data_IF_668344980189
#
_entry.id   IF_668344980189
#
_cell.length_a   1.000
_cell.length_b   1.000
_cell.length_c   1.000
_cell.angle_alpha   90.00
_cell.angle_beta   90.00
_cell.angle_gamma   90.00
#
_symmetry.space_group_name_H-M   'P 1'
#
loop_
_entity.id
_entity.type
_entity.pdbx_description
1 polymer ?
#
# COMPACT_ATOMS: atom_id res chain seq x y z
N UNK A 1 -72.93 -49.69 -0.23
CA UNK A 1 -72.04 -49.64 -1.53
C UNK A 1 -71.27 -48.13 -1.17
N UNK A 2 -70.24 -48.17 -0.60
CA UNK A 2 -68.89 -47.76 -0.78
C UNK A 2 -68.93 -45.76 -0.31
N UNK A 3 -68.28 -45.69 -0.04
CA UNK A 3 -66.69 -46.05 0.66
C UNK A 3 -66.43 -44.76 1.09
N UNK A 4 -65.14 -45.21 2.09
CA UNK A 4 -64.36 -44.39 3.27
C UNK A 4 -63.50 -43.31 2.82
N UNK A 5 -62.37 -42.66 3.21
CA UNK A 5 -61.59 -41.65 2.95
C UNK A 5 -60.21 -41.98 2.41
N UNK A 6 -59.91 -41.04 1.40
CA UNK A 6 -58.97 -40.97 0.65
C UNK A 6 -57.79 -40.55 2.13
N UNK A 7 -56.66 -41.39 2.21
CA UNK A 7 -55.56 -41.13 2.95
C UNK A 7 -54.43 -42.22 2.43
N UNK A 8 -53.35 -41.18 1.98
CA UNK A 8 -51.89 -41.96 1.60
C UNK A 8 -51.61 -41.59 0.45
N UNK A 9 -50.55 -40.15 0.64
CA UNK A 9 -49.16 -40.35 1.17
C UNK A 9 -48.53 -41.07 -0.29
N UNK A 10 -47.71 -40.48 -0.92
CA UNK A 10 -46.54 -40.87 -2.16
C UNK A 10 -45.74 -39.76 -2.29
N UNK A 11 -45.22 -39.09 -1.44
CA UNK A 11 -43.93 -38.73 -1.41
C UNK A 11 -42.92 -39.07 -2.17
N UNK A 12 -42.73 -38.98 -3.05
CA UNK A 12 -41.29 -39.84 -3.99
C UNK A 12 -40.05 -39.23 -3.01
N UNK A 13 -39.15 -39.88 -2.54
CA UNK A 13 -38.57 -39.07 -2.20
C UNK A 13 -36.87 -38.81 -3.00
N UNK A 14 -37.04 -37.46 -3.47
CA UNK A 14 -35.75 -36.60 -4.22
C UNK A 14 -34.72 -37.59 -3.40
N UNK A 15 -33.49 -38.16 -4.77
CA UNK A 15 -32.13 -38.73 -4.35
C UNK A 15 -31.39 -37.96 -4.87
N UNK A 16 -30.92 -36.99 -4.00
CA UNK A 16 -29.62 -36.44 -4.44
C UNK A 16 -29.50 -34.92 -3.62
N UNK A 17 -29.45 -35.13 -2.73
CA UNK A 17 -29.33 -33.40 -1.42
C UNK A 17 -28.14 -34.60 -0.45
N UNK A 18 -26.33 -34.57 -1.36
CA UNK A 18 -25.83 -34.76 -0.73
C UNK A 18 -25.02 -33.09 -0.26
N UNK A 19 -24.37 -32.85 1.12
CA UNK A 19 -24.11 -31.81 0.90
C UNK A 19 -22.54 -32.28 0.19
N UNK A 20 -22.65 -30.63 -0.32
CA UNK A 20 -21.78 -29.75 -2.19
C UNK A 20 -20.34 -29.85 -1.15
N UNK A 21 -20.19 -30.96 -1.03
CA UNK A 21 -18.36 -31.21 -0.56
C UNK A 21 -17.55 -30.74 -1.05
N UNK A 22 -17.45 -30.29 -2.40
CA UNK A 22 -16.47 -29.90 -3.09
C UNK A 22 -16.55 -28.14 -3.03
N UNK A 23 -17.88 -27.53 -3.18
CA UNK A 23 -17.85 -26.67 -2.69
C UNK A 23 -16.84 -25.92 -1.25
N UNK A 24 -16.89 -26.54 -0.13
CA UNK A 24 -16.22 -26.51 0.92
C UNK A 24 -14.98 -26.93 0.71
N UNK A 25 -14.45 -27.60 -0.29
CA UNK A 25 -12.88 -27.87 -0.44
C UNK A 25 -12.32 -26.32 -1.27
N UNK A 26 -13.47 -25.67 -2.58
CA UNK A 26 -12.53 -24.92 -3.01
C UNK A 26 -12.44 -24.00 -2.52
N UNK A 27 -13.53 -23.21 -0.99
CA UNK A 27 -13.09 -22.75 0.08
C UNK A 27 -11.74 -22.64 0.25
N UNK A 28 -11.67 -23.94 0.75
CA UNK A 28 -10.84 -24.45 1.93
C UNK A 28 -9.16 -23.79 1.07
N UNK A 29 -9.27 -24.33 0.04
CA UNK A 29 -7.61 -24.25 -1.08
C UNK A 29 -7.75 -22.65 -1.38
N UNK A 30 -8.81 -21.75 -1.59
CA UNK A 30 -8.91 -20.12 -1.87
C UNK A 30 -8.64 -19.70 -0.71
N UNK A 31 -8.83 -19.94 0.40
CA UNK A 31 -8.23 -19.70 1.54
C UNK A 31 -6.64 -19.58 1.42
N UNK A 32 -6.18 -21.23 1.58
CA UNK A 32 -5.10 -21.08 1.72
C UNK A 32 -4.33 -20.21 0.45
N UNK A 33 -4.50 -20.42 -0.90
CA UNK A 33 -4.19 -19.42 -1.99
C UNK A 33 -4.15 -17.96 -1.96
N UNK A 34 -5.52 -17.74 -0.93
CA UNK A 34 -5.14 -16.00 -0.45
C UNK A 34 -4.24 -15.47 0.48
N UNK A 35 -4.23 -16.73 1.59
CA UNK A 35 -3.06 -16.29 2.37
C UNK A 35 -1.63 -16.67 2.02
N UNK A 36 -1.35 -17.19 1.27
CA UNK A 36 0.18 -17.42 0.33
C UNK A 36 0.25 -16.00 -0.47
N UNK A 37 -0.76 -15.83 -0.92
CA UNK A 37 -0.97 -13.98 -1.85
C UNK A 37 -0.59 -13.19 -1.42
N UNK A 38 -1.35 -13.29 -0.18
CA UNK A 38 -1.60 -11.95 1.11
C UNK A 38 0.15 -12.14 1.40
N UNK A 39 0.72 -13.08 2.33
CA UNK A 39 1.94 -13.26 2.24
C UNK A 39 2.63 -12.49 1.63
N UNK A 40 3.44 -12.58 -0.29
CA UNK A 40 3.87 -12.48 -1.04
C UNK A 40 3.47 -10.61 -1.21
N UNK A 41 2.14 -10.71 -0.82
CA UNK A 41 2.29 -9.33 -1.00
C UNK A 41 3.06 -8.13 -0.25
N UNK A 42 2.64 -9.10 1.72
CA UNK A 42 2.76 -8.07 2.33
C UNK A 42 4.87 -8.16 2.45
N UNK A 43 4.84 -9.51 1.75
CA UNK A 43 6.92 -9.18 1.73
C UNK A 43 7.57 -8.10 0.38
N UNK A 44 6.29 -8.27 -0.53
CA UNK A 44 6.46 -6.96 -1.82
C UNK A 44 6.48 -5.90 -0.96
N UNK A 45 6.00 -5.71 -0.15
CA UNK A 45 5.03 -4.04 0.59
C UNK A 45 6.72 -3.60 1.09
N UNK A 46 7.16 -4.78 2.25
CA UNK A 46 8.35 -4.58 3.45
C UNK A 46 9.63 -3.97 2.44
N UNK A 47 10.17 -5.13 1.06
CA UNK A 47 10.97 -4.36 0.58
C UNK A 47 10.66 -3.26 -0.09
N UNK A 48 9.54 -2.96 -0.85
CA UNK A 48 9.15 -1.23 -1.22
C UNK A 48 9.22 -0.39 -0.08
N UNK A 49 9.04 -0.48 1.22
CA UNK A 49 9.28 0.39 2.41
C UNK A 49 10.92 0.43 2.84
N UNK A 50 12.06 -0.48 2.79
CA UNK A 50 12.87 -0.48 2.44
C UNK A 50 13.74 0.43 1.90
N UNK A 51 13.18 0.34 0.33
CA UNK A 51 13.69 0.82 -0.89
C UNK A 51 13.28 2.18 -0.47
N UNK A 52 12.03 2.58 0.18
CA UNK A 52 12.09 4.20 0.00
C UNK A 52 12.29 4.40 1.51
N UNK A 53 12.80 3.86 2.43
CA UNK A 53 13.57 4.18 3.35
C UNK A 53 15.32 4.84 2.60
N UNK A 54 15.67 4.04 2.38
CA UNK A 54 17.53 4.50 1.10
C UNK A 54 17.12 5.78 0.90
N UNK A 55 15.60 5.66 -0.37
CA UNK A 55 15.74 6.56 -1.48
C UNK A 55 15.39 8.24 0.23
N UNK A 56 14.75 8.05 1.32
CA UNK A 56 14.16 9.24 2.19
C UNK A 56 15.58 9.60 2.82
N UNK A 57 16.25 8.72 3.23
CA UNK A 57 18.14 9.10 3.65
C UNK A 57 19.06 9.96 2.58
N UNK A 58 18.69 8.92 1.15
CA UNK A 58 19.79 9.65 -0.03
C UNK A 58 19.42 11.29 0.14
N UNK A 59 18.08 11.64 0.24
CA UNK A 59 17.48 13.17 0.29
C UNK A 59 17.90 13.82 1.53
N UNK A 60 18.16 13.13 2.46
CA UNK A 60 18.56 13.84 3.68
C UNK A 60 20.29 14.07 3.76
N UNK A 61 20.97 13.43 3.38
CA UNK A 61 22.12 13.41 3.18
C UNK A 61 22.24 14.70 1.89
N UNK A 62 21.67 14.62 0.86
CA UNK A 62 21.69 15.45 -0.59
C UNK A 62 21.52 16.57 0.60
N UNK A 63 20.46 16.91 0.98
CA UNK A 63 20.21 18.24 1.58
C UNK A 63 21.38 18.98 2.58
N UNK A 64 21.39 18.19 3.47
CA UNK A 64 22.81 18.22 3.98
C UNK A 64 23.78 19.25 3.45
N UNK A 65 23.86 17.85 2.57
CA UNK A 65 24.76 18.35 1.52
C UNK A 65 25.12 20.00 0.71
N UNK A 66 23.86 20.25 0.28
CA UNK A 66 23.44 21.08 -0.26
C UNK A 66 23.78 22.28 0.96
N UNK A 67 23.13 22.47 2.34
CA UNK A 67 23.30 23.40 2.90
C UNK A 67 24.73 23.76 3.66
N UNK A 68 25.64 23.33 3.18
CA UNK A 68 27.16 23.56 3.52
C UNK A 68 27.85 24.12 2.10
N UNK A 69 26.71 24.72 1.23
CA UNK A 69 27.41 24.78 -0.20
C UNK A 69 27.06 26.84 -0.16
N UNK A 70 27.81 27.52 -0.32
CA UNK A 70 27.10 28.66 -0.66
C UNK A 70 26.13 29.19 -1.75
N UNK A 71 25.42 30.06 -1.20
CA UNK A 71 23.84 30.03 -1.93
C UNK A 71 24.79 30.89 -3.37
N UNK A 72 25.83 31.45 -3.44
CA UNK A 72 26.77 32.08 -5.04
C UNK A 72 26.67 30.95 -5.70
N UNK A 73 27.02 29.35 -5.14
CA UNK A 73 27.36 28.47 -6.25
C UNK A 73 26.43 28.29 -7.35
N UNK A 74 25.08 28.98 -6.99
CA UNK A 74 23.99 28.58 -8.38
C UNK A 74 23.61 27.29 -8.21
N UNK A 75 23.59 26.45 -9.31
CA UNK A 75 23.28 25.55 -9.83
C UNK A 75 24.52 24.01 -9.68
N UNK A 76 25.48 24.59 -8.94
CA UNK A 76 26.25 23.57 -8.17
C UNK A 76 25.92 23.40 -6.68
N UNK A 77 25.04 23.90 -6.81
CA UNK A 77 24.64 23.61 -4.79
C UNK A 77 23.58 22.49 -5.02
N UNK A 78 23.08 22.09 -6.66
CA UNK A 78 21.70 20.91 -6.57
C UNK A 78 22.96 19.52 -6.87
N UNK A 79 24.31 20.09 -7.22
CA UNK A 79 25.22 18.81 -7.38
C UNK A 79 24.91 17.45 -6.46
N UNK A 80 24.80 17.71 -5.31
CA UNK A 80 24.90 16.36 -4.24
C UNK A 80 23.64 15.68 -4.42
N UNK A 81 22.08 16.42 -4.47
CA UNK A 81 21.54 15.74 -4.89
C UNK A 81 21.45 15.11 -6.21
N UNK A 82 22.06 15.64 -7.17
CA UNK A 82 21.91 15.04 -8.44
C UNK A 82 22.85 13.70 -8.73
N UNK A 83 23.66 13.90 -7.91
CA UNK A 83 24.99 12.43 -8.04
C UNK A 83 24.61 11.34 -7.10
N UNK A 84 23.75 11.77 -5.77
CA UNK A 84 22.94 10.63 -5.65
C UNK A 84 21.88 9.86 -5.99
N UNK A 85 21.01 10.70 -6.88
CA UNK A 85 20.13 10.05 -7.60
C UNK A 85 20.71 9.77 -8.67
N UNK A 86 22.04 9.79 -9.64
CA UNK A 86 22.52 9.22 -10.66
C UNK A 86 23.12 7.69 -9.80
N UNK A 87 24.20 7.80 -8.83
CA UNK A 87 24.56 6.65 -8.50
C UNK A 87 23.35 5.69 -7.86
N UNK A 88 22.67 5.86 -7.50
CA UNK A 88 20.77 5.37 -7.34
C UNK A 88 20.33 4.78 -8.80
N UNK A 89 19.98 5.82 -8.93
CA UNK A 89 19.68 5.59 -10.80
C UNK A 89 20.42 4.24 -11.62
N UNK A 90 21.36 4.87 -11.51
CA UNK A 90 22.47 3.38 -12.10
C UNK A 90 22.22 1.85 -11.64
N UNK A 91 22.08 1.73 -9.82
CA UNK A 91 21.93 0.53 -9.62
C UNK A 91 20.69 -0.01 -10.14
N UNK A 92 19.93 0.83 -9.97
CA UNK A 92 18.50 0.14 -10.45
C UNK A 92 17.84 0.42 -11.52
N UNK A 93 18.75 0.67 -12.32
CA UNK A 93 18.60 1.12 -14.25
C UNK A 93 17.14 1.64 -14.72
N UNK A 94 17.40 3.26 -13.17
CA UNK A 94 16.17 4.17 -13.79
C UNK A 94 16.75 5.29 -13.80
N UNK A 95 16.55 6.05 -14.76
CA UNK A 95 16.30 7.62 -15.27
C UNK A 95 16.80 8.61 -13.82
N UNK A 96 18.11 9.52 -13.84
CA UNK A 96 18.23 10.85 -12.34
C UNK A 96 16.96 10.94 -11.98
N UNK A 97 16.36 11.74 -13.31
CA UNK A 97 15.31 12.35 -13.03
C UNK A 97 13.97 11.93 -11.77
N UNK A 98 13.85 10.97 -12.40
CA UNK A 98 12.77 9.22 -11.97
C UNK A 98 13.45 9.17 -10.58
N UNK A 99 14.62 8.79 -10.06
CA UNK A 99 15.32 8.73 -8.81
C UNK A 99 15.25 10.20 -7.53
N UNK A 100 15.63 11.19 -8.58
CA UNK A 100 15.29 12.42 -7.42
C UNK A 100 14.36 12.56 -7.27
N UNK A 101 13.26 12.35 -7.50
CA UNK A 101 11.93 12.86 -7.59
C UNK A 101 11.43 11.82 -6.32
N UNK A 102 11.66 10.27 -6.43
CA UNK A 102 11.28 9.66 -5.55
C UNK A 102 12.04 9.59 -4.67
N UNK A 103 13.42 10.10 -4.38
CA UNK A 103 14.57 10.87 -2.88
C UNK A 103 13.32 11.92 -2.26
N UNK A 104 12.85 12.56 -3.27
CA UNK A 104 12.09 13.79 -2.57
C UNK A 104 10.63 13.15 -1.92
N UNK A 105 9.99 12.86 -2.63
CA UNK A 105 8.75 11.72 -1.96
C UNK A 105 8.82 10.96 -1.13
N UNK A 106 10.01 10.02 -1.23
CA UNK A 106 9.88 9.01 0.53
C UNK A 106 10.30 10.57 1.32
N UNK A 107 11.49 10.93 1.18
CA UNK A 107 11.52 12.04 2.41
C UNK A 107 10.15 12.66 2.95
N UNK A 108 9.54 13.00 1.73
CA UNK A 108 8.73 13.73 2.36
C UNK A 108 7.73 13.03 3.34
N UNK A 109 7.32 11.31 2.51
CA UNK A 109 6.64 10.58 3.52
C UNK A 109 7.11 9.87 4.37
N UNK A 110 8.67 10.32 4.96
CA UNK A 110 8.95 9.38 6.10
C UNK A 110 9.04 10.98 7.14
N UNK A 111 9.41 12.08 6.63
CA UNK A 111 9.06 13.51 7.59
C UNK A 111 7.80 13.79 7.78
N UNK A 112 6.83 13.94 7.10
CA UNK A 112 5.68 15.04 7.33
C UNK A 112 4.35 13.41 7.49
N UNK A 113 4.40 12.47 6.92
CA UNK A 113 3.39 11.79 7.14
C UNK A 113 3.96 9.77 7.66
N UNK A 114 4.00 10.78 9.11
CA UNK A 114 4.52 9.20 10.22
C UNK A 114 3.47 7.86 10.14
N UNK A 115 2.45 7.92 10.62
CA UNK A 115 1.77 7.29 10.92
C UNK A 115 1.48 6.59 9.07
N UNK A 116 1.36 7.20 8.40
CA UNK A 116 1.56 6.17 6.99
C UNK A 116 2.62 5.45 6.83
N UNK A 117 3.76 5.73 6.65
CA UNK A 117 5.07 5.28 7.15
C UNK A 117 5.17 3.85 7.41
N UNK A 118 4.31 4.23 9.02
CA UNK A 118 4.48 2.82 9.99
C UNK A 118 3.55 1.94 9.42
N UNK A 119 2.14 2.60 9.00
CA UNK A 119 1.00 1.55 8.57
C UNK A 119 2.08 0.62 7.17
N UNK A 120 2.73 1.15 6.26
CA UNK A 120 3.40 0.81 5.31
C UNK A 120 4.24 -0.26 5.74
N UNK A 121 5.34 0.11 6.61
CA UNK A 121 6.49 -0.64 6.99
C UNK A 121 5.75 -1.79 7.73
N UNK A 122 4.75 -1.71 8.44
CA UNK A 122 3.74 -2.67 9.03
C UNK A 122 2.95 -3.83 7.80
N UNK A 123 3.09 -3.55 6.38
CA UNK A 123 2.59 -4.14 5.67
C UNK A 123 0.93 -4.11 5.77
N UNK A 124 0.42 -2.98 7.09
CA UNK A 124 -0.97 -2.46 6.56
C UNK A 124 -1.82 -2.16 5.93
N UNK A 125 -0.84 -1.50 4.99
CA UNK A 125 -1.53 -0.23 3.41
C UNK A 125 -0.44 -0.68 2.76
N UNK A 126 -0.83 -0.55 1.87
CA UNK A 126 -0.17 -1.07 0.31
C UNK A 126 0.48 0.40 0.26
N UNK A 127 1.91 0.16 -1.19
CA UNK A 127 1.94 1.92 -1.82
C UNK A 127 0.93 2.51 -2.41
N UNK A 128 -0.20 1.85 -2.75
CA UNK A 128 -1.00 2.64 -3.45
C UNK A 128 -1.66 3.07 -2.60
N UNK A 129 -1.96 2.23 -1.15
CA UNK A 129 -2.64 3.60 -0.55
C UNK A 129 -1.75 4.82 -0.04
N UNK A 130 -0.57 4.67 0.21
CA UNK A 130 0.07 5.71 0.46
C UNK A 130 0.51 7.08 -0.54
N UNK A 131 0.61 6.48 -1.92
CA UNK A 131 0.04 7.86 -2.72
C UNK A 131 -0.91 8.39 -2.63
N UNK A 132 -2.08 7.80 -2.69
CA UNK A 132 -3.26 8.49 -2.51
C UNK A 132 -3.58 9.50 -1.39
N UNK A 133 -2.91 9.02 -0.09
CA UNK A 133 -2.85 9.46 1.17
C UNK A 133 -1.84 10.91 0.99
N UNK A 134 -0.68 10.89 0.34
CA UNK A 134 0.18 11.55 0.26
C UNK A 134 -0.62 12.60 -1.05
N UNK A 135 -0.39 12.05 -1.98
CA UNK A 135 -1.36 13.58 -2.51
C UNK A 135 -2.59 13.90 -2.37
N UNK A 136 -3.12 13.49 -1.53
CA UNK A 136 -4.40 14.60 -0.72
C UNK A 136 -3.85 15.52 0.07
N UNK A 137 -3.10 14.26 1.55
CA UNK A 137 -2.65 15.37 2.33
C UNK A 137 -1.17 16.30 2.29
N UNK A 138 -0.02 16.39 1.06
CA UNK A 138 0.84 17.31 0.87
C UNK A 138 0.60 18.45 1.07
N UNK A 139 -0.78 18.79 0.54
CA UNK A 139 -1.61 20.33 0.49
C UNK A 139 -1.92 20.61 1.94
N UNK A 140 -1.71 20.11 3.15
CA UNK A 140 -2.26 19.89 4.41
C UNK A 140 -1.15 20.93 5.42
N UNK A 141 -0.58 22.67 5.09
CA UNK A 141 0.77 22.51 5.53
C UNK A 141 0.38 22.79 7.22
N UNK A 142 -0.74 22.49 7.92
CA UNK A 142 -0.86 22.39 9.60
C UNK A 142 -0.51 21.19 9.58
N UNK A 143 1.14 20.62 10.29
CA UNK A 143 0.81 19.78 10.64
C UNK A 143 -0.17 18.79 11.88
N UNK A 144 -0.70 19.53 12.58
CA UNK A 144 -2.30 18.91 13.42
C UNK A 144 -3.29 18.18 12.30
N UNK A 145 -3.81 19.08 11.28
CA UNK A 145 -4.47 19.05 10.61
C UNK A 145 -4.13 17.68 9.77
N UNK A 146 -3.10 17.65 9.06
CA UNK A 146 -2.10 16.83 8.25
C UNK A 146 -2.30 15.21 8.76
N UNK A 147 -1.86 15.32 10.73
CA UNK A 147 -1.82 13.70 11.04
C UNK A 147 -3.29 13.48 11.70
N UNK A 148 -4.10 14.34 11.44
CA UNK A 148 -5.35 14.15 11.75
C UNK A 148 -5.97 12.94 10.31
N UNK A 149 -6.20 14.03 9.21
CA UNK A 149 -6.28 13.60 7.93
C UNK A 149 -5.94 12.07 7.70
N UNK A 150 -4.50 11.52 7.99
CA UNK A 150 -3.82 10.27 8.26
C UNK A 150 -4.47 9.71 8.60
N UNK A 151 -4.78 10.05 10.06
CA UNK A 151 -5.45 8.85 10.86
C UNK A 151 -6.61 8.20 10.02
N UNK A 152 -7.46 9.29 9.74
CA UNK A 152 -9.23 8.65 9.21
C UNK A 152 -8.48 8.66 7.70
N UNK A 153 -7.61 8.45 7.35
CA UNK A 153 -7.45 7.94 6.04
C UNK A 153 -6.86 6.88 5.90
N UNK A 154 -6.05 6.55 6.94
CA UNK A 154 -5.88 5.06 7.39
C UNK A 154 -6.91 4.27 7.89
N UNK A 155 -8.01 4.75 8.79
CA UNK A 155 -8.89 4.01 8.83
C UNK A 155 -9.74 3.68 8.16
N UNK A 156 -9.97 4.44 6.80
CA UNK A 156 -10.56 3.80 5.37
C UNK A 156 -9.74 2.76 4.94
N UNK A 157 -8.83 2.91 4.85
CA UNK A 157 -7.81 1.99 4.11
C UNK A 157 -7.60 0.51 4.74
N UNK A 158 -7.84 0.21 5.33
CA UNK A 158 -7.90 -0.54 6.24
C UNK A 158 -9.24 -1.80 6.10
N UNK A 159 -10.10 -0.88 5.13
CA UNK A 159 -11.04 -1.70 4.43
C UNK A 159 -11.66 -1.96 3.00
N UNK A 160 -10.63 -0.88 2.39
CA UNK A 160 -11.04 -0.08 0.95
C UNK A 160 -9.81 -0.56 0.32
N UNK A 161 -9.57 -0.40 -1.06
CA UNK A 161 -8.74 -0.42 -2.22
C UNK A 161 -8.05 0.53 -2.11
N UNK A 162 -7.01 1.25 -2.56
CA UNK A 162 -6.35 2.06 -2.94
C UNK A 162 -6.92 2.78 -3.99
N UNK A 163 -7.67 2.68 -5.02
CA UNK A 163 -8.72 3.66 -6.05
C UNK A 163 -10.00 3.60 -4.93
N UNK A 164 -10.60 3.17 -4.32
CA UNK A 164 -11.34 3.74 -3.61
C UNK A 164 -11.42 4.52 -2.19
N UNK A 165 -10.04 4.72 -1.79
CA UNK A 165 -9.53 5.60 -0.42
C UNK A 165 -9.93 7.59 -0.93
N UNK A 166 -10.51 8.01 -2.65
CA UNK A 166 -10.84 9.21 -2.75
C UNK A 166 -10.40 10.42 -2.14
N UNK A 167 -10.42 11.56 -1.96
CA UNK A 167 -9.93 13.04 -1.66
C UNK A 167 -10.75 12.61 -0.09
#
# INVERSE_FOLDING_TARGET
>A
MSDAPRRVSNMKPIPGDAPDMDVVGVDAVAAGLAAEYAAAVAAIAAAEAQAMSVLARAQAVGLERVAEIPRSAGREAELPLRALAAELGACARQPDRSVQRRMNDAHTLVNRFAATWDALAAGVVSVGHVRAIVEHGVKLTDPEVRAAFETEALERAASTTPGRLGP
#
